data_IF_170654176066
#
_entry.id   IF_170654176066
#
_cell.length_a   1.000
_cell.length_b   1.000
_cell.length_c   1.000
_cell.angle_alpha   90.00
_cell.angle_beta   90.00
_cell.angle_gamma   90.00
#
_symmetry.space_group_name_H-M   'P 1'
#
loop_
_entity.id
_entity.type
_entity.pdbx_description
1 polymer ?
#
# COMPACT_ATOMS: atom_id res chain seq x y z
N UNK A 1 -9.03 11.97 11.24
CA UNK A 1 -9.11 10.34 11.53
C UNK A 1 -9.57 9.55 12.60
N UNK A 2 -10.30 9.15 12.73
CA UNK A 2 -11.03 8.31 13.22
C UNK A 2 -9.91 7.34 13.86
N UNK A 3 -9.93 7.69 15.64
CA UNK A 3 -9.67 6.83 16.25
C UNK A 3 -9.81 5.75 17.04
N UNK A 4 -9.66 4.70 16.86
CA UNK A 4 -10.13 3.11 17.70
C UNK A 4 -10.00 3.48 18.97
N UNK A 5 -10.93 3.10 19.96
CA UNK A 5 -11.37 3.13 21.15
C UNK A 5 -10.29 2.11 21.79
N UNK A 6 -9.80 0.89 21.46
CA UNK A 6 -8.79 -0.17 21.55
C UNK A 6 -7.32 0.75 21.47
N UNK A 7 -7.19 1.86 21.48
CA UNK A 7 -5.99 2.54 21.28
C UNK A 7 -5.38 2.88 22.84
N UNK A 8 -6.53 2.82 23.53
CA UNK A 8 -6.55 3.13 25.29
C UNK A 8 -5.75 1.67 25.54
N UNK A 9 -5.43 0.67 25.25
CA UNK A 9 -5.21 -0.66 25.50
C UNK A 9 -3.77 -0.84 24.87
N UNK A 10 -3.24 -0.26 24.09
CA UNK A 10 -2.16 -0.13 23.03
C UNK A 10 -1.36 0.74 23.75
N UNK A 11 -0.26 0.53 23.17
CA UNK A 11 0.50 1.12 23.35
C UNK A 11 1.76 2.28 21.87
N UNK A 12 0.76 3.00 21.57
CA UNK A 12 1.56 4.13 20.56
C UNK A 12 3.17 4.80 20.22
N UNK A 13 3.42 5.01 19.75
CA UNK A 13 4.71 6.04 19.93
C UNK A 13 4.01 7.40 20.54
N UNK A 14 4.91 8.25 21.08
CA UNK A 14 4.52 9.73 21.04
C UNK A 14 4.72 10.34 19.77
N UNK A 15 4.20 11.90 19.72
CA UNK A 15 4.23 12.53 18.59
C UNK A 15 5.89 12.76 18.27
N UNK A 16 6.86 12.73 19.16
CA UNK A 16 8.53 13.19 18.85
C UNK A 16 9.17 12.32 18.94
N UNK A 17 8.42 10.71 18.58
CA UNK A 17 9.06 9.54 18.32
C UNK A 17 8.80 9.09 17.27
N UNK A 18 7.56 9.38 16.84
CA UNK A 18 7.25 8.88 14.92
C UNK A 18 7.84 9.03 13.79
N UNK A 19 8.53 8.00 13.50
CA UNK A 19 9.04 8.35 12.03
C UNK A 19 7.97 8.56 11.21
N UNK A 20 8.32 10.06 10.30
CA UNK A 20 7.12 10.13 9.58
C UNK A 20 8.18 10.37 8.04
N UNK A 21 7.39 9.78 7.08
CA UNK A 21 8.37 9.67 5.99
C UNK A 21 7.45 9.34 5.05
N UNK A 22 8.08 8.89 3.71
CA UNK A 22 7.17 7.87 2.49
C UNK A 22 7.23 6.59 2.95
N UNK A 23 8.25 5.81 3.78
CA UNK A 23 8.75 5.07 4.81
C UNK A 23 8.87 5.35 6.42
N UNK A 24 8.31 4.82 7.50
CA UNK A 24 7.09 3.91 7.25
C UNK A 24 5.87 5.58 6.50
N UNK A 25 4.42 4.81 6.12
CA UNK A 25 3.90 5.58 5.21
C UNK A 25 3.23 6.66 6.13
N UNK A 26 2.65 8.27 5.42
CA UNK A 26 1.98 8.77 6.13
C UNK A 26 0.66 8.18 6.73
N UNK A 27 0.09 8.26 7.51
CA UNK A 27 -0.89 7.59 8.15
C UNK A 27 -0.68 6.42 8.82
N UNK A 28 0.54 5.97 9.25
CA UNK A 28 0.83 4.99 10.35
C UNK A 28 1.29 5.45 11.95
N UNK A 29 0.88 4.93 12.52
CA UNK A 29 0.88 5.12 13.47
C UNK A 29 1.59 3.90 14.44
N UNK A 30 3.16 3.81 14.85
CA UNK A 30 3.76 2.85 14.98
C UNK A 30 2.94 2.44 16.84
N UNK A 31 3.40 1.17 17.13
CA UNK A 31 2.92 0.46 18.55
C UNK A 31 4.17 -0.23 19.03
N UNK A 32 4.45 -0.20 20.56
CA UNK A 32 5.70 -1.05 21.17
C UNK A 32 4.88 -1.98 21.44
N UNK A 33 3.80 -2.49 21.62
CA UNK A 33 2.98 -3.79 21.67
C UNK A 33 4.01 -4.85 20.68
N UNK A 34 4.07 -5.72 21.15
CA UNK A 34 4.83 -7.35 20.75
C UNK A 34 5.62 -6.74 19.95
N UNK A 35 6.69 -5.97 20.13
CA UNK A 35 7.48 -5.19 19.30
C UNK A 35 8.87 -6.44 18.49
N UNK A 36 9.17 -6.56 17.18
CA UNK A 36 9.89 -7.55 16.95
C UNK A 36 11.44 -7.19 16.57
N UNK A 37 12.01 -6.23 17.68
CA UNK A 37 13.14 -6.07 17.99
C UNK A 37 13.62 -5.98 16.24
N UNK A 38 14.87 -5.53 16.34
CA UNK A 38 15.36 -4.83 15.02
C UNK A 38 15.64 -3.55 14.57
N UNK A 39 14.35 -2.60 14.40
CA UNK A 39 13.45 -1.79 14.32
C UNK A 39 12.66 -2.24 13.86
N UNK A 40 11.57 -3.66 13.74
CA UNK A 40 10.15 -3.94 13.43
C UNK A 40 9.35 -3.96 14.28
N UNK A 41 8.36 -3.62 13.88
CA UNK A 41 7.13 -3.35 15.48
C UNK A 41 5.76 -3.14 14.14
N UNK A 42 4.63 -3.69 14.94
CA UNK A 42 3.54 -3.28 14.36
C UNK A 42 2.63 -1.90 14.48
N UNK A 43 2.23 -1.61 13.41
CA UNK A 43 1.51 -0.20 13.79
C UNK A 43 -0.22 0.05 13.26
N UNK A 44 -0.57 0.86 13.44
CA UNK A 44 -2.40 1.15 13.23
C UNK A 44 -2.10 2.25 12.09
N UNK A 45 -2.26 1.58 10.54
CA UNK A 45 -2.46 2.32 9.33
C UNK A 45 -3.81 2.71 8.84
N UNK A 46 -4.32 3.78 8.21
CA UNK A 46 -5.04 4.49 7.83
C UNK A 46 -4.98 4.17 6.63
N UNK A 47 -5.79 3.56 5.19
CA UNK A 47 -5.50 3.45 4.04
C UNK A 47 -5.46 5.03 3.41
N UNK A 48 -5.27 5.55 2.06
CA UNK A 48 -5.40 6.69 2.03
C UNK A 48 -6.93 6.80 1.23
N UNK A 49 -7.42 7.74 1.96
CA UNK A 49 -9.11 8.08 1.57
C UNK A 49 -9.95 7.23 2.02
N UNK A 50 -9.27 6.47 3.50
CA UNK A 50 -10.08 5.74 4.24
C UNK A 50 -9.80 6.51 5.46
N UNK A 51 -9.57 7.70 5.81
CA UNK A 51 -9.33 8.32 6.99
C UNK A 51 -10.16 8.09 8.05
N UNK A 52 -11.40 8.56 7.46
CA UNK A 52 -12.41 8.30 8.58
C UNK A 52 -13.05 7.13 8.80
N UNK A 53 -12.70 6.30 8.55
CA UNK A 53 -13.02 4.46 8.52
C UNK A 53 -11.62 4.03 10.00
N UNK A 54 -12.01 3.07 10.51
CA UNK A 54 -10.79 1.94 11.38
C UNK A 54 -9.91 1.83 10.52
N UNK A 55 -8.72 1.73 11.28
CA UNK A 55 -7.60 1.43 10.76
C UNK A 55 -6.97 0.18 10.95
N UNK A 56 -6.15 -0.38 9.42
CA UNK A 56 -5.76 -1.70 9.96
C UNK A 56 -4.81 -1.89 11.04
N UNK A 57 -4.30 -3.14 11.20
CA UNK A 57 -3.05 -2.67 12.03
C UNK A 57 -1.75 -3.96 10.64
N UNK A 58 -0.49 -3.00 10.34
CA UNK A 58 0.39 -3.53 9.52
C UNK A 58 1.71 -4.07 10.37
N UNK A 59 2.40 -4.86 9.89
CA UNK A 59 3.31 -5.00 10.76
C UNK A 59 4.75 -4.41 9.59
N UNK A 60 5.54 -3.57 10.23
CA UNK A 60 6.56 -2.85 9.55
C UNK A 60 7.60 -3.79 9.92
N UNK A 61 9.01 -3.65 8.35
CA UNK A 61 9.53 -4.59 8.24
C UNK A 61 10.65 -3.25 8.32
N UNK A 62 11.69 -3.48 8.65
CA UNK A 62 12.81 -2.22 8.79
C UNK A 62 13.74 -2.54 7.47
N UNK A 63 14.23 -3.62 7.34
CA UNK A 63 15.12 -4.29 6.46
C UNK A 63 14.68 -4.17 4.91
N UNK A 64 13.53 -4.71 4.90
CA UNK A 64 12.78 -5.06 3.29
C UNK A 64 12.03 -3.31 2.97
N UNK A 65 12.27 -2.34 3.88
CA UNK A 65 11.51 -1.15 3.98
C UNK A 65 9.93 -1.21 3.21
N UNK A 66 9.12 -2.43 3.95
CA UNK A 66 8.22 -2.61 3.77
C UNK A 66 6.56 -2.97 4.58
N UNK A 67 5.68 -2.35 3.82
CA UNK A 67 4.33 -2.83 5.23
C UNK A 67 3.80 -4.13 5.15
N UNK A 68 3.45 -4.90 5.84
CA UNK A 68 2.40 -6.09 5.67
C UNK A 68 1.30 -5.58 6.67
N UNK A 69 -0.05 -6.13 5.72
CA UNK A 69 -1.13 -6.08 6.86
C UNK A 69 -1.23 -7.19 6.95
N UNK A 70 -1.60 -6.68 8.55
CA UNK A 70 -1.73 -8.07 9.62
C UNK A 70 -2.90 -8.30 9.84
N UNK A 71 -3.91 -7.40 10.91
CA UNK A 71 -4.93 -7.24 11.15
C UNK A 71 -5.66 -6.50 10.34
N UNK A 72 -7.50 -6.80 10.58
CA UNK A 72 -8.57 -6.16 9.54
C UNK A 72 -8.65 -4.59 10.63
N UNK A 73 -8.00 -4.64 12.07
CA UNK A 73 -8.12 -3.37 13.09
C UNK A 73 -7.79 -3.73 14.21
N UNK A 74 -7.40 -3.04 15.04
CA UNK A 74 -6.77 -2.63 16.68
C UNK A 74 -7.49 -3.49 17.24
N UNK A 75 -8.80 -4.25 17.28
CA UNK A 75 -9.68 -5.46 18.13
C UNK A 75 -9.12 -6.38 18.06
N UNK A 76 -8.81 -6.70 16.31
CA UNK A 76 -7.89 -8.09 16.18
C UNK A 76 -7.02 -8.04 16.62
N UNK A 77 -6.43 -7.01 16.93
CA UNK A 77 -4.58 -6.83 17.54
C UNK A 77 -4.61 -7.28 18.67
N UNK A 78 -5.66 -6.27 19.50
CA UNK A 78 -6.09 -6.52 20.64
C UNK A 78 -6.29 -8.59 20.84
N UNK A 79 -7.30 -8.98 20.49
CA UNK A 79 -7.48 -10.01 20.71
C UNK A 79 -5.88 -10.81 20.57
N UNK A 80 -5.39 -11.08 19.46
CA UNK A 80 -4.11 -11.71 19.43
C UNK A 80 -3.28 -11.52 20.32
N UNK A 81 -2.94 -10.17 20.96
CA UNK A 81 -1.99 -9.88 22.13
C UNK A 81 -2.76 -10.40 23.29
N UNK A 82 -3.78 -10.88 23.55
CA UNK A 82 -4.28 -11.66 25.02
C UNK A 82 -4.51 -12.72 24.69
N UNK A 83 -4.45 -13.37 23.22
CA UNK A 83 -4.05 -15.11 23.17
C UNK A 83 -2.36 -15.24 23.33
N UNK A 84 -1.93 -14.29 23.29
CA UNK A 84 -0.25 -14.84 23.12
C UNK A 84 0.36 -13.86 24.45
N UNK A 85 -0.14 -13.24 25.39
CA UNK A 85 0.13 -12.85 26.93
C UNK A 85 1.05 -11.66 26.91
N UNK A 86 0.66 -10.84 25.41
CA UNK A 86 1.06 -9.65 24.99
C UNK A 86 2.32 -9.82 24.82
N UNK A 87 2.76 -10.61 24.40
CA UNK A 87 3.70 -10.88 23.34
C UNK A 87 3.53 -11.35 22.18
N UNK A 88 4.59 -11.59 21.37
CA UNK A 88 4.55 -12.26 20.15
C UNK A 88 4.19 -13.45 20.44
N UNK A 89 3.44 -14.04 19.63
CA UNK A 89 3.08 -15.52 18.98
C UNK A 89 2.28 -16.22 18.09
N UNK A 90 2.08 -17.34 18.33
CA UNK A 90 1.62 -17.93 16.96
C UNK A 90 0.04 -18.40 17.19
N UNK A 91 -0.57 -17.45 17.79
CA UNK A 91 -2.27 -18.30 18.18
C UNK A 91 -3.15 -17.28 17.52
N UNK A 92 -3.03 -17.07 16.08
CA UNK A 92 -4.02 -16.56 15.50
C UNK A 92 -5.07 -16.47 15.36
N UNK A 93 -5.80 -15.17 15.93
CA UNK A 93 -7.24 -14.97 16.14
C UNK A 93 -7.89 -14.79 14.56
N UNK A 94 -9.14 -15.61 14.90
CA UNK A 94 -9.66 -15.49 13.26
C UNK A 94 -10.19 -14.57 12.65
N UNK A 95 -9.43 -14.00 11.65
CA UNK A 95 -9.88 -12.78 10.49
C UNK A 95 -10.06 -13.00 8.80
N UNK A 96 -10.93 -14.21 8.70
CA UNK A 96 -11.11 -14.83 7.79
C UNK A 96 -11.92 -13.49 6.31
N UNK A 97 -12.73 -12.91 6.76
CA UNK A 97 -13.08 -11.83 5.77
C UNK A 97 -11.60 -10.61 5.50
N UNK A 98 -10.91 -10.72 6.41
CA UNK A 98 -9.86 -9.62 6.03
C UNK A 98 -8.92 -10.02 4.70
N UNK A 99 -8.28 -9.20 3.84
CA UNK A 99 -7.87 -9.20 2.70
C UNK A 99 -6.87 -10.01 2.28
N UNK A 100 -5.76 -10.29 3.04
CA UNK A 100 -5.18 -11.13 3.01
C UNK A 100 -5.36 -12.64 3.21
N UNK A 101 -6.29 -12.82 3.99
CA UNK A 101 -7.09 -14.39 3.89
C UNK A 101 -8.17 -14.42 2.67
N UNK A 102 -8.75 -13.53 2.58
CA UNK A 102 -9.32 -13.75 1.10
C UNK A 102 -8.68 -13.92 -0.21
N UNK A 103 -7.37 -13.30 -0.24
CA UNK A 103 -6.36 -13.52 -1.17
C UNK A 103 -5.75 -14.96 -1.17
N UNK A 104 -5.29 -15.44 -0.15
CA UNK A 104 -5.60 -16.84 0.19
C UNK A 104 -6.64 -17.92 0.23
N UNK A 105 -7.67 -17.79 0.52
CA UNK A 105 -8.84 -18.37 -0.15
C UNK A 105 -8.72 -18.17 -1.70
N UNK A 106 -9.05 -17.04 -2.47
CA UNK A 106 -8.73 -17.23 -3.87
C UNK A 106 -8.12 -17.95 -4.28
N UNK A 107 -6.40 -17.94 -3.74
CA UNK A 107 -5.10 -18.82 -4.50
C UNK A 107 -5.85 -20.31 -4.49
N UNK A 108 -6.71 -20.57 -3.51
CA UNK A 108 -6.78 -22.22 -2.99
C UNK A 108 -7.54 -22.56 -4.69
N UNK A 109 -8.58 -21.92 -5.26
CA UNK A 109 -9.39 -22.08 -6.49
C UNK A 109 -8.49 -22.12 -7.76
N UNK A 110 -7.09 -21.90 -7.80
CA UNK A 110 -5.92 -21.39 -8.75
C UNK A 110 -5.18 -22.97 -9.14
N UNK A 111 -5.24 -23.56 -7.70
CA UNK A 111 -4.29 -24.79 -7.18
C UNK A 111 -4.67 -25.95 -8.02
N UNK A 112 -3.93 -26.31 -9.26
CA UNK A 112 -4.23 -27.29 -10.11
C UNK A 112 -3.69 -28.53 -9.91
N UNK A 113 -2.66 -28.92 -8.50
CA UNK A 113 -2.39 -30.13 -8.28
C UNK A 113 -2.88 -30.81 -7.68
N UNK A 114 -3.76 -31.12 -7.49
CA UNK A 114 -4.54 -32.32 -6.72
C UNK A 114 -5.91 -32.52 -7.42
N UNK A 115 -6.69 -31.25 -8.07
CA UNK A 115 -7.94 -31.22 -8.66
C UNK A 115 -8.34 -31.07 -10.37
N UNK A 116 -6.59 -31.18 -10.70
CA UNK A 116 -6.12 -30.67 -12.28
C UNK A 116 -6.17 -29.19 -12.61
N UNK A 117 -6.44 -28.54 -13.92
CA UNK A 117 -6.63 -27.54 -13.86
C UNK A 117 -7.58 -26.43 -13.57
N UNK A 118 -7.58 -25.48 -13.37
CA UNK A 118 -8.81 -24.54 -12.71
C UNK A 118 -10.09 -24.30 -13.43
N UNK A 119 -11.01 -24.35 -13.15
CA UNK A 119 -11.99 -24.57 -14.51
C UNK A 119 -12.40 -23.02 -14.81
N UNK A 120 -13.33 -22.62 -15.79
CA UNK A 120 -13.39 -21.38 -15.82
C UNK A 120 -14.50 -20.59 -14.57
N UNK A 121 -14.92 -21.85 -13.91
CA UNK A 121 -16.34 -21.48 -12.69
C UNK A 121 -14.80 -20.96 -11.41
N UNK A 122 -14.16 -22.38 -11.43
CA UNK A 122 -13.33 -21.90 -10.20
C UNK A 122 -12.08 -20.71 -10.33
N UNK A 123 -12.20 -19.82 -11.88
CA UNK A 123 -11.44 -18.63 -11.77
C UNK A 123 -12.32 -18.04 -11.34
N UNK A 124 -13.75 -17.53 -11.68
CA UNK A 124 -14.54 -16.80 -11.69
C UNK A 124 -15.03 -16.57 -10.40
N UNK A 125 -14.81 -17.93 -9.04
CA UNK A 125 -15.04 -17.43 -7.91
C UNK A 125 -13.73 -17.23 -7.26
N UNK A 126 -12.35 -17.58 -7.73
CA UNK A 126 -10.89 -16.55 -7.11
C UNK A 126 -11.13 -15.47 -7.35
N UNK A 127 -11.80 -14.61 -8.59
CA UNK A 127 -11.59 -13.38 -9.17
C UNK A 127 -13.08 -12.42 -7.82
N UNK A 128 -13.88 -13.05 -7.65
CA UNK A 128 -14.69 -12.00 -6.64
C UNK A 128 -14.02 -12.40 -5.32
N UNK A 129 -12.74 -12.69 -4.65
CA UNK A 129 -12.40 -12.57 -3.82
C UNK A 129 -11.40 -11.72 -3.32
N UNK A 130 -10.80 -12.41 -4.93
CA UNK A 130 -9.59 -11.28 -5.23
C UNK A 130 -10.43 -9.48 -5.29
N UNK A 131 -11.39 -9.54 -5.49
CA UNK A 131 -12.13 -8.09 -6.18
C UNK A 131 -12.40 -7.69 -4.75
N UNK A 132 -13.03 -8.06 -3.89
CA UNK A 132 -13.36 -7.82 -2.85
C UNK A 132 -12.12 -7.61 -2.01
N UNK A 133 -10.49 -8.30 -2.23
CA UNK A 133 -9.51 -7.86 -1.09
C UNK A 133 -9.10 -6.80 -2.03
N UNK A 134 -9.56 -6.33 -3.12
CA UNK A 134 -8.32 -5.00 -3.66
C UNK A 134 -9.58 -4.24 -2.85
N UNK A 135 -10.77 -4.13 -2.75
CA UNK A 135 -11.97 -3.40 -2.48
C UNK A 135 -11.36 -2.70 -0.91
N UNK A 136 -11.20 -3.82 -0.08
CA UNK A 136 -10.83 -3.63 1.33
C UNK A 136 -9.96 -2.69 1.55
N UNK A 137 -8.16 -3.18 0.82
CA UNK A 137 -6.92 -2.39 0.48
C UNK A 137 -6.57 -2.48 -1.08
N UNK A 138 -7.03 -1.15 -1.37
CA UNK A 138 -6.19 -1.10 -1.96
C UNK A 138 -4.83 -0.37 -2.64
N UNK A 139 -4.39 -0.53 -1.66
CA UNK A 139 -3.17 0.10 -1.55
C UNK A 139 -2.15 -1.24 -2.10
N UNK A 140 -2.42 -2.92 -1.99
CA UNK A 140 -1.61 -3.54 -1.83
C UNK A 140 -1.87 -4.38 -2.95
N UNK A 141 -0.52 -3.91 -4.39
CA UNK A 141 -0.03 -4.33 -5.60
C UNK A 141 -0.26 -5.67 -5.91
N UNK A 142 0.33 -6.24 -4.97
CA UNK A 142 0.09 -7.82 -5.59
C UNK A 142 -1.39 -8.32 -5.31
N UNK A 143 -2.26 -7.93 -4.79
CA UNK A 143 -3.40 -8.19 -4.92
C UNK A 143 -4.42 -7.97 -6.45
N UNK A 144 -3.53 -6.75 -6.71
CA UNK A 144 -4.15 -6.11 -7.83
C UNK A 144 -3.73 -6.71 -8.74
N UNK A 145 -2.69 -7.00 -8.69
CA UNK A 145 -1.60 -7.84 -9.94
C UNK A 145 -2.00 -9.47 -9.89
N UNK A 146 -2.70 -9.82 -9.07
CA UNK A 146 -3.27 -11.42 -8.58
C UNK A 146 -4.24 -11.45 -8.99
N UNK A 147 -5.44 -10.66 -9.31
CA UNK A 147 -6.73 -10.27 -10.00
C UNK A 147 -6.63 -9.73 -11.69
N UNK A 148 -5.56 -9.22 -12.04
CA UNK A 148 -5.30 -8.75 -13.38
C UNK A 148 -5.10 -10.32 -14.26
N UNK A 149 -4.01 -10.66 -13.13
CA UNK A 149 -3.45 -12.32 -14.06
C UNK A 149 -4.95 -13.05 -13.96
N UNK A 150 -5.73 -13.27 -12.98
CA UNK A 150 -6.48 -14.17 -13.48
C UNK A 150 -7.82 -13.55 -14.58
N UNK A 151 -7.57 -12.25 -14.30
CA UNK A 151 -8.72 -11.54 -15.50
C UNK A 151 -8.13 -11.84 -17.07
N UNK A 152 -7.14 -11.32 -17.15
CA UNK A 152 -6.10 -12.16 -18.48
C UNK A 152 -6.61 -13.72 -18.78
N UNK A 153 -6.36 -14.29 -18.07
CA UNK A 153 -6.56 -15.76 -17.79
C UNK A 153 -7.93 -16.32 -18.50
N UNK A 154 -9.15 -15.26 -18.17
CA UNK A 154 -10.41 -15.60 -18.96
C UNK A 154 -10.62 -14.61 -19.85
N UNK A 155 -9.57 -13.98 -20.74
CA UNK A 155 -9.61 -12.95 -21.75
C UNK A 155 -9.99 -11.53 -22.08
N UNK A 156 -10.47 -11.20 -20.12
CA UNK A 156 -11.20 -10.01 -19.88
C UNK A 156 -10.39 -9.05 -19.83
N UNK A 157 -9.48 -8.66 -21.38
CA UNK A 157 -8.22 -7.57 -21.10
C UNK A 157 -8.01 -6.32 -20.67
N UNK A 158 -9.41 -5.57 -21.02
CA UNK A 158 -9.76 -4.20 -20.75
C UNK A 158 -10.02 -4.43 -18.95
N UNK A 159 -10.50 -5.13 -18.09
CA UNK A 159 -10.16 -5.33 -16.76
C UNK A 159 -8.99 -5.39 -16.43
N UNK A 160 -8.22 -6.43 -17.07
CA UNK A 160 -6.85 -6.65 -16.94
C UNK A 160 -6.13 -5.67 -16.74
N UNK A 161 -6.15 -4.71 -17.57
CA UNK A 161 -5.34 -3.65 -17.94
C UNK A 161 -5.44 -2.50 -16.59
N UNK A 162 -6.36 -2.38 -16.56
CA UNK A 162 -6.79 -1.48 -15.45
C UNK A 162 -6.64 -2.01 -13.73
N UNK A 163 -6.54 -3.20 -13.82
CA UNK A 163 -6.14 -3.94 -12.83
C UNK A 163 -4.62 -3.68 -12.71
N UNK A 164 -3.96 -4.03 -13.49
CA UNK A 164 -2.13 -3.88 -13.61
C UNK A 164 -1.60 -2.68 -13.30
N UNK A 165 -3.21 -1.39 -14.24
CA UNK A 165 -2.32 -0.07 -13.39
C UNK A 165 -2.53 -0.04 -12.15
N UNK A 166 -3.33 -0.27 -12.05
CA UNK A 166 -3.75 -0.27 -10.67
C UNK A 166 -2.77 -0.58 -9.12
N UNK A 167 -2.34 -2.11 -9.69
CA UNK A 167 -1.25 -3.02 -9.30
C UNK A 167 0.06 -1.80 -8.93
N UNK A 168 0.36 -1.13 -10.53
CA UNK A 168 1.74 -0.08 -10.33
C UNK A 168 1.43 1.14 -9.16
N UNK A 169 0.02 2.14 -9.71
CA UNK A 169 -0.69 2.74 -8.96
C UNK A 169 -0.83 2.75 -7.18
N UNK A 170 -0.34 1.29 -6.52
CA UNK A 170 -0.57 0.82 -5.26
C UNK A 170 0.71 2.02 -4.74
N UNK A 171 0.47 1.82 -2.98
CA UNK A 171 1.45 2.22 -2.36
C UNK A 171 2.53 1.15 -2.36
N UNK A 172 4.01 1.71 -2.12
CA UNK A 172 5.15 0.63 -2.25
C UNK A 172 5.32 0.59 -1.61
N UNK A 173 5.03 1.15 -0.18
CA UNK A 173 5.41 0.91 1.04
C UNK A 173 4.96 -0.54 1.43
N UNK A 174 3.86 -0.93 0.47
CA UNK A 174 2.84 -2.48 0.86
C UNK A 174 3.90 -3.31 -0.26
N UNK A 175 5.27 -3.36 -1.08
CA UNK A 175 5.85 -3.42 -2.02
C UNK A 175 5.80 -2.97 -3.25
N UNK A 176 7.21 -2.88 -3.71
CA UNK A 176 7.62 -2.11 -5.05
C UNK A 176 6.70 -3.22 -6.20
N UNK A 177 6.11 -2.85 -7.94
CA UNK A 177 5.59 -3.31 -8.45
C UNK A 177 6.33 -4.56 -8.92
N UNK A 178 5.94 -5.45 -8.93
CA UNK A 178 6.94 -6.69 -9.93
C UNK A 178 7.29 -6.56 -11.24
N UNK A 179 8.08 -6.72 -12.06
CA UNK A 179 8.20 -6.89 -13.12
C UNK A 179 6.94 -7.49 -14.05
N UNK A 180 6.09 -8.54 -13.18
CA UNK A 180 5.16 -8.75 -13.83
C UNK A 180 4.09 -7.93 -14.36
N UNK A 181 4.15 -6.62 -13.64
CA UNK A 181 2.87 -5.78 -13.46
C UNK A 181 3.35 -4.68 -14.50
N UNK A 182 4.73 -4.53 -14.60
CA UNK A 182 5.43 -3.72 -16.02
C UNK A 182 5.30 -4.14 -17.32
N UNK A 183 5.80 -6.03 -17.13
CA UNK A 183 5.48 -6.75 -18.69
C UNK A 183 4.25 -6.79 -19.11
N UNK A 184 3.15 -6.54 -18.16
CA UNK A 184 1.92 -6.22 -18.60
C UNK A 184 1.18 -5.22 -19.09
N UNK A 185 1.57 -4.02 -18.38
CA UNK A 185 0.93 -2.76 -18.91
C UNK A 185 2.09 -2.36 -20.26
N UNK A 186 3.21 -2.89 -20.60
CA UNK A 186 4.16 -2.70 -22.16
C UNK A 186 4.18 -3.65 -23.06
N UNK A 187 2.31 -4.33 -22.65
CA UNK A 187 2.00 -5.14 -23.66
C UNK A 187 1.13 -3.91 -24.97
N UNK A 188 1.30 -3.96 -25.75
CA UNK A 188 0.34 -2.78 -26.83
C UNK A 188 -0.90 -2.62 -26.76
N UNK A 189 -1.41 -4.36 -26.81
CA UNK A 189 -2.84 -4.75 -26.82
C UNK A 189 -3.58 -4.33 -25.24
N UNK A 190 -3.17 -4.12 -24.25
CA UNK A 190 -2.93 -3.85 -23.16
C UNK A 190 -3.19 -2.16 -22.67
N UNK A 191 -2.37 -1.63 -23.58
CA UNK A 191 -2.04 -0.15 -23.33
C UNK A 191 -2.99 0.56 -24.73
N UNK A 192 -3.62 0.07 -25.45
CA UNK A 192 -5.28 0.60 -26.40
C UNK A 192 -6.13 0.83 -25.23
N UNK A 193 -6.17 0.30 -24.05
CA UNK A 193 -7.23 0.25 -23.04
C UNK A 193 -7.09 1.42 -22.15
N UNK A 194 -5.51 2.09 -22.03
CA UNK A 194 -5.23 2.83 -21.06
C UNK A 194 -4.58 4.27 -21.87
N UNK A 195 -4.88 4.61 -23.14
CA UNK A 195 -4.24 5.32 -24.09
C UNK A 195 -4.14 6.82 -23.46
N UNK A 196 -5.51 7.32 -22.69
CA UNK A 196 -5.39 8.29 -22.19
C UNK A 196 -4.72 8.54 -20.52
N UNK A 197 -3.93 7.63 -20.18
CA UNK A 197 -4.14 7.43 -18.90
C UNK A 197 -2.72 8.13 -18.69
N UNK A 198 -2.58 9.47 -17.94
CA UNK A 198 -1.35 10.07 -17.31
C UNK A 198 0.48 9.38 -17.32
N UNK A 199 0.06 8.05 -16.77
CA UNK A 199 1.35 7.31 -16.86
C UNK A 199 1.67 5.85 -18.10
N UNK A 200 0.23 6.04 -18.75
CA UNK A 200 0.69 4.65 -19.69
C UNK A 200 1.67 5.99 -21.37
N UNK A 201 0.87 7.39 -21.42
CA UNK A 201 1.46 7.71 -22.15
C UNK A 201 2.96 7.91 -22.11
N UNK A 202 3.55 8.05 -21.22
CA UNK A 202 5.31 8.00 -20.77
C UNK A 202 5.86 6.83 -20.59
N UNK A 203 5.29 5.47 -20.42
CA UNK A 203 5.81 4.39 -20.13
C UNK A 203 6.68 4.05 -21.19
N UNK A 204 6.60 4.74 -22.28
CA UNK A 204 8.01 3.88 -23.31
C UNK A 204 9.92 4.58 -22.22
N UNK A 205 9.47 5.84 -21.76
CA UNK A 205 10.41 6.55 -21.02
C UNK A 205 10.63 5.76 -19.48
N UNK A 206 9.90 4.89 -19.03
CA UNK A 206 10.22 4.65 -17.72
C UNK A 206 10.51 2.82 -17.94
N UNK A 207 12.05 3.35 -17.01
CA UNK A 207 12.59 2.07 -17.05
C UNK A 207 12.88 1.29 -15.84
N UNK A 208 12.13 0.26 -15.75
CA UNK A 208 12.46 -0.46 -14.32
C UNK A 208 13.37 -0.79 -14.01
N UNK A 209 13.87 -0.12 -13.22
CA UNK A 209 15.03 -0.01 -12.51
C UNK A 209 15.03 1.83 -11.18
N UNK A 210 15.84 1.64 -10.13
CA UNK A 210 16.33 2.52 -9.25
C UNK A 210 17.25 2.26 -8.54
N UNK A 211 17.76 3.41 -8.21
CA UNK A 211 19.67 3.11 -8.31
C UNK A 211 20.30 2.76 -9.36
N UNK A 212 21.77 3.34 -8.33
CA UNK A 212 22.90 2.92 -9.83
C UNK A 212 22.90 3.33 -11.04
N UNK A 213 22.37 4.75 -11.46
CA UNK A 213 22.39 5.51 -12.45
C UNK A 213 22.49 6.63 -12.04
N UNK A 214 23.41 7.39 -12.62
CA UNK A 214 23.58 9.02 -12.05
C UNK A 214 22.26 9.78 -12.51
N UNK A 215 21.30 9.68 -13.39
CA UNK A 215 20.14 10.05 -13.66
C UNK A 215 19.04 9.28 -14.02
N UNK A 216 18.19 9.26 -13.53
CA UNK A 216 17.21 8.09 -14.04
C UNK A 216 15.64 8.79 -13.71
N UNK A 217 15.09 8.95 -15.55
CA UNK A 217 13.94 9.55 -16.25
C UNK A 217 12.51 9.23 -15.09
N UNK A 218 12.31 8.28 -14.06
CA UNK A 218 11.59 7.95 -13.61
C UNK A 218 10.74 8.82 -12.71
N UNK A 219 11.45 9.62 -12.28
CA UNK A 219 11.13 10.34 -11.01
C UNK A 219 10.69 11.43 -11.58
N UNK A 220 10.97 12.27 -12.52
CA UNK A 220 10.00 13.71 -13.40
C UNK A 220 9.12 12.47 -13.68
N UNK A 221 8.75 11.67 -14.47
CA UNK A 221 7.80 10.95 -15.26
C UNK A 221 6.48 10.49 -14.58
N UNK A 222 7.15 10.35 -12.82
CA UNK A 222 6.22 10.11 -12.03
C UNK A 222 5.58 11.23 -11.52
N UNK A 223 6.20 12.28 -11.01
CA UNK A 223 5.66 13.62 -10.59
C UNK A 223 4.97 14.34 -11.75
N UNK A 224 5.10 14.34 -13.10
CA UNK A 224 4.61 15.01 -13.70
C UNK A 224 3.16 14.02 -13.94
N UNK A 225 2.95 12.86 -14.01
CA UNK A 225 1.49 11.93 -14.51
C UNK A 225 1.20 12.00 -12.85
N UNK A 226 1.71 12.52 -11.60
CA UNK A 226 1.08 12.57 -10.72
C UNK A 226 -0.10 13.60 -10.41
N UNK A 227 1.07 14.64 -11.19
CA UNK A 227 0.16 16.60 -10.94
C UNK A 227 -1.28 15.87 -12.16
N UNK A 228 -1.16 15.29 -13.62
CA UNK A 228 -1.74 15.31 -14.29
C UNK A 228 -2.87 14.67 -13.66
N UNK A 229 -2.92 13.47 -13.05
CA UNK A 229 -4.03 12.97 -12.06
C UNK A 229 -4.62 14.14 -11.47
N UNK A 230 -4.00 14.64 -10.40
CA UNK A 230 -4.60 15.45 -9.94
C UNK A 230 -5.46 17.00 -10.07
N UNK A 231 -4.68 17.34 -10.95
CA UNK A 231 -5.73 17.91 -12.20
C UNK A 231 -6.92 17.85 -12.81
N UNK A 232 -6.69 16.12 -13.39
CA UNK A 232 -8.05 15.32 -13.85
C UNK A 232 -8.98 15.25 -12.59
N UNK A 233 -8.95 15.33 -11.88
CA UNK A 233 -9.86 15.27 -10.25
C UNK A 233 -9.47 13.72 -9.98
N UNK A 234 -8.59 12.79 -10.70
CA UNK A 234 -8.28 11.47 -10.30
C UNK A 234 -7.25 11.66 -9.14
N UNK A 235 -7.79 11.95 -7.93
CA UNK A 235 -6.90 12.14 -6.31
C UNK A 235 -6.28 10.99 -6.01
N UNK A 236 -6.88 10.10 -5.76
CA UNK A 236 -6.45 8.88 -5.12
C UNK A 236 -5.22 8.24 -5.98
N UNK A 237 -5.36 7.85 -7.50
CA UNK A 237 -3.89 7.81 -8.10
C UNK A 237 -2.98 8.95 -8.16
N UNK A 238 -2.95 10.21 -8.21
CA UNK A 238 -2.32 11.36 -8.31
C UNK A 238 -1.64 11.09 -7.00
N UNK A 239 -2.02 10.95 -5.96
CA UNK A 239 -1.64 11.12 -4.02
C UNK A 239 -0.46 9.74 -4.33
N UNK A 240 -1.03 8.89 -4.76
CA UNK A 240 -0.13 7.06 -4.74
C UNK A 240 0.82 7.71 -5.67
N UNK A 241 0.94 8.00 -6.74
CA UNK A 241 2.36 8.25 -7.68
C UNK A 241 2.93 9.14 -6.76
N UNK A 242 2.58 10.20 -6.29
CA UNK A 242 3.18 11.01 -5.39
C UNK A 242 4.05 10.58 -4.05
N UNK A 243 3.17 9.81 -3.44
CA UNK A 243 3.63 8.91 -2.21
C UNK A 243 5.10 8.06 -2.69
N UNK A 244 4.60 7.31 -4.18
CA UNK A 244 5.78 6.59 -4.91
C UNK A 244 7.10 6.82 -5.12
N UNK A 245 6.72 8.14 -5.79
CA UNK A 245 7.89 9.01 -6.21
C UNK A 245 8.67 9.22 -4.48
N UNK A 246 8.38 9.84 -3.74
CA UNK A 246 9.11 10.00 -2.40
C UNK A 246 9.54 8.60 -2.18
N UNK A 247 8.80 7.24 -2.01
CA UNK A 247 8.94 6.81 -1.25
C UNK A 247 10.35 5.73 -2.11
N UNK A 248 10.67 5.90 -3.54
CA UNK A 248 11.85 5.38 -4.08
C UNK A 248 12.90 6.82 -3.98
N UNK A 249 12.47 7.86 -3.72
CA UNK A 249 13.79 8.97 -3.80
C UNK A 249 14.15 8.46 -2.51
N UNK A 250 13.69 8.62 -1.16
CA UNK A 250 14.20 8.62 0.14
C UNK A 250 15.23 7.73 0.03
N UNK A 251 15.26 6.15 -0.47
CA UNK A 251 15.90 5.61 -0.57
C UNK A 251 17.58 5.70 -1.54
N UNK A 252 17.35 6.60 -1.94
CA UNK A 252 18.57 7.14 -2.94
C UNK A 252 19.59 8.24 -2.04
N UNK A 253 20.74 8.18 -2.55
CA UNK A 253 21.83 8.61 -1.85
C UNK A 253 21.58 10.33 -1.67
N UNK A 254 21.81 10.72 -0.84
CA UNK A 254 21.84 12.39 -0.32
C UNK A 254 22.40 13.16 -2.05
N UNK A 255 23.09 13.12 -1.99
CA UNK A 255 23.60 13.79 -3.78
C UNK A 255 23.24 13.40 -4.79
N UNK A 256 22.14 12.20 -4.64
CA UNK A 256 21.32 12.17 -5.67
C UNK A 256 19.87 12.81 -5.51
N UNK A 257 19.83 12.79 -4.22
CA UNK A 257 18.16 13.56 -3.84
C UNK A 257 18.30 15.25 -4.04
N UNK A 258 19.59 15.61 -3.68
CA UNK A 258 19.63 16.74 -3.75
C UNK A 258 19.82 17.41 -5.38
N UNK A 259 20.43 16.32 -6.52
CA UNK A 259 19.49 16.75 -7.77
C UNK A 259 18.84 16.54 -8.16
N UNK A 260 17.49 16.32 -7.91
CA UNK A 260 16.23 16.07 -7.60
C UNK A 260 15.58 17.18 -7.04
N UNK A 261 16.41 18.03 -6.15
CA UNK A 261 15.79 19.08 -5.36
C UNK A 261 14.90 18.25 -4.57
N UNK A 262 14.71 17.06 -4.30
CA UNK A 262 14.18 16.36 -2.97
C UNK A 262 14.51 16.52 -1.83
N UNK A 263 13.56 17.52 -0.60
CA UNK A 263 13.73 17.64 0.68
C UNK A 263 12.57 16.84 1.41
N UNK A 264 13.33 16.09 2.52
CA UNK A 264 11.77 14.81 3.01
C UNK A 264 10.63 16.09 3.58
N UNK A 265 11.06 17.03 4.20
CA UNK A 265 10.35 17.73 5.16
C UNK A 265 9.59 18.64 4.42
N UNK A 266 10.11 19.24 3.11
CA UNK A 266 9.43 20.14 2.06
C UNK A 266 7.93 18.97 1.60
N UNK A 267 8.63 17.72 1.46
CA UNK A 267 7.45 16.64 0.71
C UNK A 267 6.58 16.24 1.99
N UNK A 268 7.13 16.16 2.93
CA UNK A 268 5.73 16.07 3.76
C UNK A 268 5.16 16.76 4.07
N UNK A 269 5.48 18.47 4.09
CA UNK A 269 4.17 19.27 4.24
C UNK A 269 3.62 19.61 2.75
N UNK A 270 4.06 19.24 1.63
CA UNK A 270 2.99 18.96 0.79
C UNK A 270 2.32 18.24 0.43
N UNK A 271 2.84 16.86 0.68
CA UNK A 271 1.99 15.92 0.92
C UNK A 271 0.63 15.76 1.79
N UNK A 272 0.83 16.31 3.04
CA UNK A 272 0.05 16.57 3.63
C UNK A 272 -1.15 17.54 3.67
N UNK A 273 -0.13 18.98 2.76
CA UNK A 273 -1.64 19.48 2.21
C UNK A 273 -2.24 19.45 0.98
N UNK A 274 -1.71 18.41 0.48
CA UNK A 274 -2.50 17.85 -0.78
C UNK A 274 -3.83 16.69 -0.37
N UNK A 275 -3.59 15.95 0.72
CA UNK A 275 -3.96 14.96 1.78
C UNK A 275 -5.47 15.98 2.32
N UNK A 276 -4.91 16.82 2.73
CA UNK A 276 -6.10 18.34 3.65
C UNK A 276 -7.14 18.71 2.35
N UNK A 277 -6.50 19.03 1.50
CA UNK A 277 -7.15 19.60 0.37
C UNK A 277 -8.28 18.84 -0.40
N UNK A 278 -7.84 17.01 -0.54
CA UNK A 278 -8.21 16.30 -1.27
C UNK A 278 -9.50 15.12 -0.62
N UNK A 279 -8.73 15.33 0.30
CA UNK A 279 -9.24 14.41 1.32
C UNK A 279 -10.01 14.64 2.53
N UNK A 280 -9.77 15.63 3.05
CA UNK A 280 -9.88 16.55 4.48
C UNK A 280 -9.48 16.33 5.25
N UNK A 281 -7.79 15.04 5.57
CA UNK A 281 -7.78 14.77 6.64
C UNK A 281 -5.86 15.05 5.85
N UNK A 282 -4.78 15.70 7.11
CA UNK A 282 -3.47 16.14 6.77
C UNK A 282 -2.65 14.86 6.94
N UNK A 283 -3.11 13.38 7.23
CA UNK A 283 -2.37 12.52 7.56
C UNK A 283 -1.64 12.53 8.50
N UNK A 284 -1.28 13.12 9.25
CA UNK A 284 -0.62 13.53 10.63
C UNK A 284 -1.55 12.85 11.79
N UNK A 285 -0.73 11.52 11.98
CA UNK A 285 -1.20 11.27 13.23
C UNK A 285 -0.94 11.66 14.44
N UNK A 286 -2.05 12.30 15.30
CA UNK A 286 -1.50 13.15 16.62
C UNK A 286 -2.49 12.83 17.45
N UNK A 287 -1.95 12.15 18.29
CA UNK A 287 -2.55 11.23 19.87
C UNK A 287 -2.37 12.55 20.38
N UNK A 288 -3.36 13.11 21.15
CA UNK A 288 -3.39 14.62 22.33
C UNK A 288 -3.31 13.51 23.52
N UNK A 289 -2.02 14.28 24.54
CA UNK A 289 -2.06 13.38 25.64
C UNK A 289 -2.96 12.90 26.54
N UNK A 290 -4.18 13.24 26.57
CA UNK A 290 -5.52 12.98 27.42
C UNK A 290 -5.69 11.88 27.21
N UNK A 291 -5.31 10.79 26.26
CA UNK A 291 -5.51 9.65 25.39
C UNK A 291 -4.48 8.28 25.69
N UNK A 292 -3.20 8.74 26.14
CA UNK A 292 -2.30 8.21 26.49
C UNK A 292 -1.64 8.05 27.74
N UNK A 293 -2.93 7.55 29.02
CA UNK A 293 -2.37 7.31 30.34
C UNK A 293 -3.62 6.17 30.97
N UNK A 294 -2.50 5.26 30.24
CA UNK A 294 -3.20 3.85 31.69
C UNK A 294 -2.57 4.89 32.65
N UNK A 295 -3.50 4.20 34.47
CA UNK A 295 -2.70 4.08 35.64
C UNK A 295 -1.60 3.37 35.87
#
# INVERSE_FOLDING_TARGET
MYIPPEINLLSPFTADEQPMGPYPSLGFLPLFDAELGNGDYFGLYWPLGRETEAPIVCDMWHDEAKLVPAFSGAGKFVAWLEANDWERGDEEPQDADFAPMLVQSAKAFFRGAEKGPATQNDIEAGIILLQQACEQLPEVGDYWFALASQLRRLGRNELAAHAALRAFHSNWAFGIPSDGVMRMLSQVQLQTYLEDDPFIRRLDGFKPGFGGEKHNDNYPIMLAASREYLEAGQVLPGLMLYQNYAYSMYFETQAFQERYGFELTRWQSEFSALCLTHLGDDRRVRLSHETALKP
#
